data_IF_583644953571
#
_entry.id   IF_583644953571
#
_cell.length_a   1.000
_cell.length_b   1.000
_cell.length_c   1.000
_cell.angle_alpha   90.00
_cell.angle_beta   90.00
_cell.angle_gamma   90.00
#
_symmetry.space_group_name_H-M   'P 1'
#
loop_
_entity.id
_entity.type
_entity.pdbx_description
1 polymer ?
#
# COMPACT_ATOMS: atom_id res chain seq x y z
N UNK A 1 31.21 51.26 9.41
CA UNK A 1 31.60 50.15 10.02
C UNK A 1 30.35 50.63 11.36
N UNK A 2 29.13 49.89 11.55
CA UNK A 2 27.91 50.51 12.12
C UNK A 2 28.45 49.85 13.33
N UNK A 3 28.82 50.80 14.59
CA UNK A 3 29.16 50.59 15.82
C UNK A 3 28.12 49.35 16.40
N UNK A 4 28.53 48.02 17.21
CA UNK A 4 27.59 47.72 18.35
C UNK A 4 26.55 48.30 18.90
N UNK A 5 26.81 49.53 19.17
CA UNK A 5 25.48 50.15 19.90
C UNK A 5 24.53 50.51 19.17
N UNK A 6 24.89 50.86 17.59
CA UNK A 6 24.08 50.65 16.65
C UNK A 6 22.81 49.71 15.95
N UNK A 7 23.55 48.67 16.50
CA UNK A 7 22.96 47.26 16.56
C UNK A 7 21.79 46.98 17.51
N UNK A 8 22.03 47.30 18.87
CA UNK A 8 21.26 47.39 19.66
C UNK A 8 20.13 47.97 20.08
N UNK A 9 20.46 49.81 19.12
CA UNK A 9 19.40 50.58 19.37
C UNK A 9 18.71 50.06 18.02
N UNK A 10 18.71 49.36 16.83
CA UNK A 10 18.09 48.53 15.77
C UNK A 10 16.64 47.75 16.55
N UNK A 11 18.22 47.12 17.54
CA UNK A 11 17.17 45.68 18.27
C UNK A 11 15.94 46.55 19.55
N UNK A 12 16.08 47.47 20.25
CA UNK A 12 15.42 48.05 20.85
C UNK A 12 14.14 48.65 20.37
N UNK A 13 14.86 49.62 19.00
CA UNK A 13 13.63 50.09 18.00
C UNK A 13 12.75 49.22 18.00
N UNK A 14 13.12 48.16 16.96
CA UNK A 14 12.40 47.35 16.64
C UNK A 14 12.01 46.01 17.77
N UNK A 15 11.36 46.16 18.84
CA UNK A 15 11.00 45.28 20.09
C UNK A 15 9.66 44.97 18.74
N UNK A 16 9.71 44.38 18.01
CA UNK A 16 8.68 42.99 17.34
C UNK A 16 8.05 41.99 18.59
N UNK A 17 7.15 42.90 19.38
CA UNK A 17 6.28 42.12 20.14
C UNK A 17 5.12 41.84 18.74
N UNK A 18 4.77 40.73 17.91
CA UNK A 18 3.84 40.25 17.45
C UNK A 18 2.19 40.77 18.12
N UNK A 19 1.84 41.85 17.56
CA UNK A 19 0.42 41.70 18.30
C UNK A 19 -0.24 40.57 17.47
N UNK A 20 -0.63 39.24 17.72
CA UNK A 20 -0.61 38.07 16.73
C UNK A 20 -2.07 38.35 17.15
N UNK A 21 -3.64 38.05 15.86
CA UNK A 21 -4.69 37.61 15.96
C UNK A 21 -4.81 35.89 16.72
N UNK A 22 -5.74 36.02 16.93
CA UNK A 22 -5.58 34.35 18.21
C UNK A 22 -5.39 33.41 17.08
N UNK A 23 -6.11 33.39 15.77
CA UNK A 23 -6.14 32.32 14.63
C UNK A 23 -4.95 32.13 13.93
N UNK A 24 -3.62 33.04 14.00
CA UNK A 24 -2.15 32.55 13.39
C UNK A 24 -1.60 31.15 13.61
N UNK A 25 -1.79 30.22 14.27
CA UNK A 25 -1.19 29.55 14.67
C UNK A 25 -0.41 28.91 12.98
N UNK A 26 0.58 28.20 13.45
CA UNK A 26 1.57 27.52 12.28
C UNK A 26 1.99 28.08 11.03
N UNK A 27 2.20 29.52 11.38
CA UNK A 27 2.92 30.54 10.29
C UNK A 27 4.32 30.46 10.45
N UNK A 28 5.12 30.54 9.79
CA UNK A 28 6.86 30.55 9.62
C UNK A 28 6.90 31.94 10.04
N UNK A 29 8.38 32.16 10.66
CA UNK A 29 8.41 33.75 10.53
C UNK A 29 9.13 34.12 9.51
N UNK A 30 8.23 35.40 9.05
CA UNK A 30 8.61 36.32 8.04
C UNK A 30 8.59 37.86 8.26
N UNK A 31 9.29 37.97 6.86
CA UNK A 31 8.86 39.92 7.17
C UNK A 31 8.21 40.42 5.87
N UNK A 32 7.67 41.01 6.27
CA UNK A 32 5.94 41.33 5.68
C UNK A 32 7.00 42.60 4.25
N UNK A 33 7.03 43.17 4.32
CA UNK A 33 7.98 43.80 3.35
C UNK A 33 8.31 42.80 1.97
N UNK A 34 9.09 41.72 2.58
CA UNK A 34 9.55 40.92 1.92
C UNK A 34 8.74 40.08 1.40
N UNK A 35 7.86 39.61 1.74
CA UNK A 35 6.21 39.24 1.90
C UNK A 35 5.75 39.60 0.72
N UNK A 36 5.53 40.87 0.55
CA UNK A 36 4.67 41.27 -0.37
C UNK A 36 5.23 41.78 -1.70
N UNK A 37 7.06 41.82 -1.17
CA UNK A 37 7.93 42.17 -2.57
C UNK A 37 7.96 41.03 -3.72
N UNK A 38 8.18 39.94 -2.47
CA UNK A 38 8.26 38.50 -3.30
C UNK A 38 7.47 37.18 -3.65
N UNK A 39 6.25 37.65 -2.80
CA UNK A 39 5.19 36.74 -2.72
C UNK A 39 5.75 35.51 -2.75
N UNK A 40 6.46 34.60 -2.01
CA UNK A 40 7.10 33.43 -1.16
C UNK A 40 7.23 33.22 -0.13
N UNK A 41 6.83 31.87 0.34
CA UNK A 41 7.21 31.16 1.76
C UNK A 41 8.48 31.36 2.23
N UNK A 42 8.59 31.99 3.02
CA UNK A 42 9.67 32.21 4.14
C UNK A 42 9.98 31.79 5.43
N UNK A 43 11.00 31.53 5.76
CA UNK A 43 11.59 30.76 7.13
C UNK A 43 12.71 31.82 7.38
N UNK A 44 12.78 32.65 8.42
CA UNK A 44 13.59 33.51 8.50
C UNK A 44 13.69 32.73 9.97
N UNK A 45 15.35 32.78 10.29
CA UNK A 45 15.30 32.52 11.60
C UNK A 45 17.14 33.26 12.03
N UNK A 46 16.74 33.59 13.26
CA UNK A 46 17.90 34.03 13.90
C UNK A 46 18.95 33.43 14.15
N UNK A 47 20.39 33.94 13.31
CA UNK A 47 21.79 33.31 13.71
C UNK A 47 21.97 33.85 14.83
N UNK A 48 22.36 33.22 15.73
CA UNK A 48 22.97 33.65 17.29
C UNK A 48 24.49 32.86 16.97
N UNK A 49 25.14 32.47 15.99
CA UNK A 49 26.48 31.40 15.93
C UNK A 49 27.26 31.56 14.62
N UNK A 50 28.11 32.10 14.08
CA UNK A 50 28.41 32.11 12.90
C UNK A 50 28.70 30.40 12.39
N UNK A 51 29.21 29.63 13.15
CA UNK A 51 29.46 28.25 13.02
C UNK A 51 27.97 27.55 12.66
N UNK A 52 27.14 27.61 13.42
CA UNK A 52 26.00 27.44 13.32
C UNK A 52 25.30 27.98 11.76
N UNK A 53 25.09 28.96 11.06
CA UNK A 53 25.12 29.36 9.96
C UNK A 53 26.44 28.38 8.96
N UNK A 54 27.27 28.16 8.80
CA UNK A 54 28.12 27.30 8.30
C UNK A 54 27.68 26.32 7.82
N UNK A 55 27.26 25.91 9.39
CA UNK A 55 26.50 24.30 9.25
C UNK A 55 25.81 23.74 8.46
N UNK A 56 24.42 25.01 8.53
CA UNK A 56 23.39 24.97 8.23
C UNK A 56 23.65 24.77 6.98
N UNK A 57 24.11 26.33 6.02
CA UNK A 57 24.28 26.69 4.67
C UNK A 57 25.43 24.67 4.27
N UNK A 58 25.96 24.04 4.66
CA UNK A 58 26.79 22.91 4.63
C UNK A 58 25.69 22.05 4.34
N UNK A 59 24.92 22.11 5.42
CA UNK A 59 24.00 20.62 5.50
C UNK A 59 22.89 20.95 4.17
N UNK A 60 22.42 22.22 3.71
CA UNK A 60 21.90 22.41 3.05
C UNK A 60 22.62 22.23 0.97
N UNK A 61 23.62 21.93 1.07
CA UNK A 61 24.27 22.45 -0.31
C UNK A 61 24.47 20.65 -0.70
N UNK A 62 24.88 20.25 0.52
CA UNK A 62 25.16 18.28 0.62
C UNK A 62 23.86 17.87 1.06
N UNK A 63 22.65 18.43 0.85
CA UNK A 63 21.61 17.46 1.00
C UNK A 63 21.32 16.13 0.02
N UNK A 64 21.22 16.54 -1.34
CA UNK A 64 21.55 15.46 -2.16
C UNK A 64 22.31 13.89 -1.57
N UNK A 65 23.46 14.43 -1.31
CA UNK A 65 24.76 13.55 -0.89
C UNK A 65 24.04 12.43 0.16
N UNK A 66 23.94 13.30 1.29
CA UNK A 66 22.97 12.86 2.19
C UNK A 66 22.13 11.60 2.01
N UNK A 67 21.08 12.18 1.21
CA UNK A 67 20.39 11.17 0.82
C UNK A 67 20.96 9.61 0.08
N UNK A 68 22.09 10.20 -1.22
CA UNK A 68 22.22 9.06 -1.62
C UNK A 68 23.46 8.07 -0.49
N UNK A 69 23.59 8.79 0.54
CA UNK A 69 24.60 8.27 1.21
C UNK A 69 23.57 7.29 2.39
N UNK A 70 23.05 7.38 2.39
CA UNK A 70 21.66 6.61 3.19
C UNK A 70 21.01 5.46 2.35
N UNK A 71 20.55 5.68 0.75
CA UNK A 71 20.59 4.37 -0.11
C UNK A 71 22.04 3.87 -0.25
N UNK A 72 23.41 4.08 -0.20
CA UNK A 72 24.28 3.28 0.28
C UNK A 72 24.81 2.41 1.21
N UNK A 73 24.60 2.88 2.37
CA UNK A 73 24.50 2.31 4.01
C UNK A 73 23.84 1.42 3.54
N UNK A 74 22.05 1.68 3.41
CA UNK A 74 21.09 0.41 2.95
C UNK A 74 22.07 -0.64 2.12
N UNK A 75 22.25 -0.34 0.62
CA UNK A 75 22.72 -1.22 -0.17
C UNK A 75 24.00 -1.82 0.42
N UNK A 76 24.63 -1.06 1.27
CA UNK A 76 25.70 -2.22 1.75
C UNK A 76 25.42 -2.85 2.97
N UNK A 77 24.36 -2.55 4.05
CA UNK A 77 24.02 -3.71 4.75
C UNK A 77 23.15 -4.77 4.17
N UNK A 78 22.28 -4.80 3.24
CA UNK A 78 21.73 -5.63 2.13
C UNK A 78 23.23 -6.50 1.72
N UNK A 79 23.90 -6.14 1.26
CA UNK A 79 25.69 -6.84 1.10
C UNK A 79 25.94 -7.48 2.11
N UNK A 80 25.92 -6.81 3.59
CA UNK A 80 26.54 -7.54 4.55
C UNK A 80 25.74 -8.78 5.13
N UNK A 81 24.45 -8.70 4.67
CA UNK A 81 23.64 -10.26 5.31
C UNK A 81 23.24 -11.14 3.97
N UNK A 82 24.42 -11.17 3.04
CA UNK A 82 25.05 -11.81 1.98
C UNK A 82 24.17 -11.88 0.32
N UNK A 83 23.89 -11.20 0.14
CA UNK A 83 23.05 -10.31 -1.29
C UNK A 83 24.40 -9.67 -2.28
N UNK A 84 24.34 -10.05 -3.31
CA UNK A 84 24.96 -9.49 -4.45
C UNK A 84 24.85 -7.95 -4.81
N UNK A 85 25.37 -7.43 -4.72
CA UNK A 85 25.29 -5.87 -5.08
C UNK A 85 24.35 -5.42 -6.00
N UNK A 86 24.17 -5.42 -7.25
CA UNK A 86 23.16 -5.63 -7.75
C UNK A 86 21.62 -5.90 -7.08
N UNK A 87 21.51 -7.00 -6.57
CA UNK A 87 20.30 -7.30 -5.44
C UNK A 87 20.33 -6.36 -4.31
N UNK A 88 21.15 -6.12 -3.37
CA UNK A 88 21.40 -5.29 -2.31
C UNK A 88 20.46 -3.71 -2.93
N UNK A 89 20.89 -3.30 -4.10
CA UNK A 89 20.22 -2.08 -4.97
C UNK A 89 18.78 -2.36 -5.27
N UNK A 90 18.27 -2.93 -5.72
CA UNK A 90 16.98 -3.37 -6.25
C UNK A 90 16.74 -3.48 -4.74
N UNK A 91 16.65 -4.19 -3.54
CA UNK A 91 16.13 -4.28 -2.43
C UNK A 91 16.05 -3.31 -1.48
N UNK A 92 16.94 -2.52 -1.52
CA UNK A 92 17.19 -1.03 -1.01
C UNK A 92 16.55 0.33 -1.45
N UNK A 93 16.26 0.12 -2.88
CA UNK A 93 15.31 0.77 -3.72
C UNK A 93 13.88 0.50 -3.66
N UNK A 94 13.83 -0.78 -3.17
CA UNK A 94 12.23 -1.27 -3.42
C UNK A 94 11.69 -1.59 -4.80
N UNK A 95 12.74 -1.68 -5.59
CA UNK A 95 12.30 -2.04 -6.93
C UNK A 95 12.30 -3.69 -6.89
N UNK A 96 11.31 -4.01 -8.18
CA UNK A 96 11.08 -5.18 -8.05
C UNK A 96 12.05 -6.30 -8.48
N UNK A 97 12.48 -7.26 -7.99
CA UNK A 97 13.65 -8.39 -8.14
C UNK A 97 13.18 -9.23 -9.43
N UNK A 98 12.04 -9.24 -10.01
CA UNK A 98 11.73 -10.25 -10.98
C UNK A 98 10.43 -9.28 -11.70
N UNK A 99 10.30 -9.31 -12.71
CA UNK A 99 9.32 -9.12 -13.62
C UNK A 99 8.63 -10.54 -14.09
N UNK A 100 7.13 -10.58 -14.04
CA UNK A 100 6.65 -11.86 -14.88
C UNK A 100 5.60 -10.92 -15.86
N UNK A 101 5.55 -11.14 -16.60
CA UNK A 101 4.28 -11.52 -17.93
C UNK A 101 3.32 -11.98 -17.79
N UNK A 102 3.22 -12.91 -16.71
CA UNK A 102 1.97 -13.24 -16.13
C UNK A 102 1.67 -13.25 -14.22
N UNK A 103 0.78 -12.58 -13.73
CA UNK A 103 0.26 -12.40 -12.89
C UNK A 103 0.00 -13.54 -11.78
N UNK A 104 0.21 -13.34 -10.70
CA UNK A 104 0.49 -14.74 -9.52
C UNK A 104 -1.12 -14.51 -8.76
N UNK A 105 -1.49 -15.79 -8.55
CA UNK A 105 -2.74 -15.77 -7.54
C UNK A 105 -2.12 -16.76 -6.54
N UNK A 106 -2.34 -15.98 -5.32
CA UNK A 106 -2.63 -17.66 -3.89
C UNK A 106 -4.32 -18.03 -3.58
N UNK A 107 -3.90 -19.42 -3.92
CA UNK A 107 -5.46 -19.95 -3.72
C UNK A 107 -5.37 -20.93 -2.36
N UNK A 108 -6.31 -20.33 -1.39
CA UNK A 108 -6.21 -20.67 0.22
C UNK A 108 -7.46 -21.34 -0.09
N UNK A 109 -7.23 -22.68 -0.63
CA UNK A 109 -7.85 -23.44 -0.94
C UNK A 109 -8.05 -24.91 0.55
N UNK A 110 -7.41 -24.80 1.31
CA UNK A 110 -8.07 -25.30 2.23
C UNK A 110 -8.62 -25.05 3.42
N UNK A 111 -10.01 -25.73 4.28
CA UNK A 111 -10.39 -25.47 5.44
C UNK A 111 -10.16 -24.63 6.83
N UNK A 112 -9.01 -24.25 6.65
CA UNK A 112 -8.39 -23.79 8.19
C UNK A 112 -7.68 -23.11 7.20
N UNK A 113 -7.82 -22.17 6.03
CA UNK A 113 -7.17 -20.94 5.21
C UNK A 113 -7.43 -19.93 6.44
N UNK A 114 -6.84 -19.12 6.69
CA UNK A 114 -6.47 -17.81 7.49
C UNK A 114 -7.56 -16.75 6.52
N UNK A 115 -8.53 -16.74 7.20
CA UNK A 115 -9.58 -15.62 7.71
C UNK A 115 -9.33 -14.39 8.04
N UNK A 116 -9.17 -12.97 6.72
CA UNK A 116 -9.44 -11.45 7.91
C UNK A 116 -10.55 -11.22 8.15
N UNK A 117 -10.54 -10.20 9.09
CA UNK A 117 -11.52 -9.67 10.00
C UNK A 117 -12.52 -8.31 9.10
N UNK A 118 -13.48 -7.82 9.33
CA UNK A 118 -13.87 -7.17 8.11
C UNK A 118 -12.96 -5.74 8.83
N UNK A 119 -12.92 -4.80 7.68
CA UNK A 119 -12.72 -3.37 8.72
C UNK A 119 -12.93 -3.01 9.94
N UNK A 120 -12.10 -1.88 11.07
CA UNK A 120 -13.03 -1.91 12.40
C UNK A 120 -13.95 -1.27 12.12
N UNK A 121 -14.04 -0.04 10.89
CA UNK A 121 -15.59 0.40 10.97
C UNK A 121 -16.56 -0.19 10.21
N UNK A 122 -16.50 -0.94 9.96
CA UNK A 122 -17.68 -2.07 9.31
C UNK A 122 -17.98 -2.73 10.54
N UNK A 123 -17.32 -2.99 11.43
CA UNK A 123 -17.48 -4.13 12.54
C UNK A 123 -18.57 -3.58 13.59
N UNK A 124 -17.81 -1.89 13.75
CA UNK A 124 -18.35 -0.99 14.63
C UNK A 124 -20.13 -0.82 14.09
N UNK A 125 -20.55 -0.62 13.12
CA UNK A 125 -21.93 -0.20 12.44
C UNK A 125 -22.65 -1.65 12.15
N UNK A 126 -21.90 -2.87 12.28
CA UNK A 126 -22.71 -4.58 12.43
C UNK A 126 -23.18 -4.50 13.80
N UNK A 127 -24.05 -5.29 13.53
CA UNK A 127 -25.81 -5.75 14.76
C UNK A 127 -24.17 -6.87 15.05
N UNK A 128 -24.27 -6.41 16.83
CA UNK A 128 -23.39 -7.57 17.91
C UNK A 128 -24.14 -9.16 17.66
N UNK A 129 -25.32 -9.48 17.03
CA UNK A 129 -25.93 -10.86 16.63
C UNK A 129 -25.27 -11.46 15.16
N UNK A 130 -24.64 -10.60 14.43
CA UNK A 130 -23.75 -10.63 13.04
C UNK A 130 -22.83 -11.31 13.30
N UNK A 131 -22.66 -13.05 13.22
CA UNK A 131 -22.10 -13.89 13.10
C UNK A 131 -20.56 -13.55 11.88
N UNK A 132 -21.21 -13.01 10.90
CA UNK A 132 -20.55 -12.57 9.94
C UNK A 132 -19.38 -11.69 9.74
N UNK A 133 -18.54 -11.63 10.83
CA UNK A 133 -17.15 -11.00 11.00
C UNK A 133 -15.87 -10.77 9.76
N UNK A 134 -16.05 -12.08 9.00
CA UNK A 134 -14.69 -11.92 8.38
C UNK A 134 -15.25 -11.70 6.93
N UNK A 135 -14.14 -11.36 5.93
CA UNK A 135 -14.04 -10.78 4.60
C UNK A 135 -14.15 -11.84 3.73
N UNK A 136 -14.77 -11.89 2.61
CA UNK A 136 -15.04 -12.87 1.65
C UNK A 136 -13.50 -12.93 0.81
N UNK A 137 -13.28 -14.00 1.48
CA UNK A 137 -11.95 -15.17 0.47
C UNK A 137 -12.41 -15.39 -0.57
N UNK A 138 -11.23 -15.83 -1.93
CA UNK A 138 -11.32 -16.17 -3.00
C UNK A 138 -12.24 -17.59 -3.26
N UNK A 139 -11.79 -18.41 -2.60
CA UNK A 139 -13.02 -19.31 -1.88
C UNK A 139 -14.78 -19.60 -1.95
N UNK A 140 -14.96 -17.84 -1.08
CA UNK A 140 -16.18 -18.00 -0.93
C UNK A 140 -16.68 -17.37 -2.30
N UNK A 141 -15.94 -16.47 -3.25
CA UNK A 141 -16.61 -15.89 -3.95
C UNK A 141 -16.30 -17.17 -5.45
N UNK A 142 -15.53 -18.05 -4.75
CA UNK A 142 -15.84 -19.21 -6.16
C UNK A 142 -17.54 -20.02 -5.85
N UNK A 143 -17.53 -20.27 -4.42
CA UNK A 143 -18.85 -21.24 -4.60
C UNK A 143 -20.13 -19.71 -4.79
N UNK A 144 -20.27 -18.71 -4.53
CA UNK A 144 -21.14 -17.61 -5.09
C UNK A 144 -21.12 -17.80 -6.62
N UNK A 145 -20.06 -18.50 -7.41
CA UNK A 145 -19.93 -18.15 -9.15
C UNK A 145 -21.26 -18.20 -9.43
N UNK A 146 -21.86 -17.89 -10.69
CA UNK A 146 -22.99 -17.59 -11.49
C UNK A 146 -23.47 -19.39 -11.55
N UNK A 147 -25.21 -19.95 -11.71
CA UNK A 147 -25.17 -21.11 -12.28
C UNK A 147 -25.27 -21.43 -13.62
N UNK A 148 -24.21 -20.98 -14.42
CA UNK A 148 -24.63 -20.84 -15.95
C UNK A 148 -23.70 -22.09 -15.79
N UNK A 149 -23.62 -23.05 -17.16
CA UNK A 149 -23.06 -24.47 -17.68
C UNK A 149 -21.39 -23.98 -17.40
N UNK A 150 -20.99 -22.23 -17.99
CA UNK A 150 -19.99 -22.05 -18.71
C UNK A 150 -19.06 -22.09 -17.20
N UNK A 151 -19.35 -21.76 -15.78
CA UNK A 151 -19.30 -22.07 -14.54
C UNK A 151 -19.30 -23.13 -13.95
N UNK A 152 -19.60 -24.27 -14.50
CA UNK A 152 -18.66 -25.57 -13.94
C UNK A 152 -17.61 -26.09 -14.20
N UNK A 153 -17.17 -25.09 -13.47
CA UNK A 153 -15.59 -25.00 -13.96
C UNK A 153 -14.94 -25.39 -12.11
N UNK A 154 -13.31 -25.71 -11.83
CA UNK A 154 -12.89 -26.21 -10.62
C UNK A 154 -12.17 -24.62 -10.06
N UNK A 155 -12.03 -24.47 -8.89
CA UNK A 155 -11.38 -23.30 -8.29
C UNK A 155 -9.73 -23.23 -8.68
N UNK A 156 -9.08 -23.71 -8.88
CA UNK A 156 -7.98 -23.17 -9.97
C UNK A 156 -8.15 -22.57 -11.14
N UNK A 157 -9.35 -23.31 -12.30
CA UNK A 157 -9.31 -22.82 -13.69
C UNK A 157 -10.25 -21.61 -13.28
N UNK A 158 -11.27 -21.16 -12.00
CA UNK A 158 -11.47 -19.77 -12.05
C UNK A 158 -10.85 -18.67 -11.54
N UNK A 159 -9.52 -19.08 -10.49
CA UNK A 159 -8.85 -18.48 -10.04
C UNK A 159 -7.64 -18.04 -11.19
N UNK A 160 -7.49 -18.99 -12.20
CA UNK A 160 -6.74 -19.10 -13.48
C UNK A 160 -6.70 -17.46 -14.36
N UNK A 161 -8.26 -18.09 -14.80
CA UNK A 161 -8.62 -17.67 -15.79
C UNK A 161 -9.53 -15.98 -15.25
N UNK A 162 -9.83 -15.84 -14.80
CA UNK A 162 -11.12 -14.78 -13.85
C UNK A 162 -10.25 -13.77 -13.05
N UNK A 163 -10.51 -12.48 -13.09
CA UNK A 163 -10.76 -11.73 -12.37
C UNK A 163 -11.49 -10.96 -11.14
N UNK A 164 -11.55 -10.93 -10.22
CA UNK A 164 -12.35 -10.45 -9.30
C UNK A 164 -12.07 -8.71 -9.24
N UNK A 165 -13.40 -8.53 -9.23
CA UNK A 165 -13.69 -6.62 -9.25
C UNK A 165 -15.06 -6.53 -8.50
N UNK A 166 -14.80 -5.53 -7.95
CA UNK A 166 -15.51 -4.91 -6.68
C UNK A 166 -16.88 -3.88 -7.08
N UNK A 167 -17.75 -4.74 -7.43
CA UNK A 167 -18.75 -3.31 -7.81
C UNK A 167 -19.08 -1.92 -8.21
N UNK A 168 -18.05 -1.76 -6.99
CA UNK A 168 -18.00 -0.16 -6.57
C UNK A 168 -17.18 0.68 -7.64
N UNK A 169 -16.13 -0.21 -8.18
CA UNK A 169 -15.19 0.14 -9.49
C UNK A 169 -15.69 0.16 -10.59
N UNK A 170 -16.18 1.47 -10.79
CA UNK A 170 -16.43 1.78 -12.04
C UNK A 170 -15.86 1.47 -13.27
N UNK A 171 -15.50 0.37 -14.03
CA UNK A 171 -14.46 -0.16 -15.74
C UNK A 171 -15.10 0.30 -16.56
N UNK A 172 -14.27 1.51 -17.30
CA UNK A 172 -14.68 2.24 -18.06
C UNK A 172 -14.36 1.34 -19.45
N UNK A 173 -15.26 0.75 -20.22
CA UNK A 173 -14.71 0.51 -21.21
C UNK A 173 -14.31 -1.02 -20.87
N UNK A 174 -14.73 -2.39 -20.36
CA UNK A 174 -14.59 -3.62 -20.14
C UNK A 174 -13.95 -4.25 -21.29
N UNK A 175 -13.11 -5.12 -21.27
CA UNK A 175 -12.71 -5.88 -22.87
C UNK A 175 -12.92 -6.96 -23.10
N UNK A 176 -13.89 -7.66 -21.46
CA UNK A 176 -14.47 -8.85 -21.86
C UNK A 176 -15.85 -8.66 -21.12
N UNK A 177 -17.04 -9.81 -20.84
CA UNK A 177 -18.01 -9.73 -20.05
C UNK A 177 -17.93 -9.51 -18.41
N UNK A 178 -18.57 -8.56 -18.06
CA UNK A 178 -18.71 -8.69 -17.01
C UNK A 178 -19.42 -9.62 -16.03
N UNK A 179 -19.70 -10.36 -15.45
CA UNK A 179 -20.95 -11.53 -14.78
C UNK A 179 -20.57 -10.98 -13.40
N UNK A 180 -21.70 -10.92 -12.61
CA UNK A 180 -21.69 -10.69 -11.19
C UNK A 180 -22.05 -11.88 -10.61
N UNK A 181 -21.44 -11.86 -9.38
CA UNK A 181 -21.66 -12.91 -8.64
C UNK A 181 -22.96 -13.01 -7.70
N UNK A 182 -23.83 -14.23 -7.49
CA UNK A 182 -25.06 -14.27 -6.76
C UNK A 182 -25.10 -13.42 -5.87
N UNK A 183 -24.53 -13.30 -4.91
CA UNK A 183 -24.94 -12.97 -3.52
C UNK A 183 -24.22 -11.81 -3.05
N UNK A 184 -22.41 -11.76 -3.24
CA UNK A 184 -21.49 -11.10 -2.92
C UNK A 184 -21.92 -9.51 -3.77
N UNK A 185 -21.12 -8.60 -3.67
CA UNK A 185 -21.70 -7.56 -4.04
C UNK A 185 -19.75 -7.60 -4.77
N UNK A 186 -19.84 -8.78 -5.74
CA UNK A 186 -18.56 -8.77 -6.45
C UNK A 186 -18.38 -8.95 -7.95
N UNK A 187 -18.34 -8.76 -9.13
CA UNK A 187 -18.24 -9.31 -10.40
C UNK A 187 -17.06 -9.72 -10.96
N UNK A 188 -17.05 -10.54 -12.12
CA UNK A 188 -15.75 -11.36 -12.34
C UNK A 188 -15.93 -11.26 -13.83
N UNK A 189 -14.61 -10.90 -14.63
CA UNK A 189 -14.27 -10.68 -15.85
C UNK A 189 -13.29 -11.65 -15.92
N UNK A 190 -13.35 -12.00 -17.35
CA UNK A 190 -12.10 -12.98 -17.84
C UNK A 190 -10.66 -12.22 -17.96
N UNK A 191 -9.49 -12.99 -17.77
CA UNK A 191 -8.28 -12.40 -18.11
C UNK A 191 -8.47 -12.77 -19.68
N UNK A 192 -8.03 -11.28 -19.82
CA UNK A 192 -7.85 -11.15 -21.75
C UNK A 192 -5.94 -11.27 -21.69
N UNK A 193 -5.06 -11.79 -21.42
CA UNK A 193 -3.63 -11.52 -21.79
C UNK A 193 -2.99 -13.05 -21.34
N UNK A 194 -2.81 -13.47 -20.35
CA UNK A 194 -2.80 -14.90 -19.71
C UNK A 194 -3.05 -15.12 -18.77
N UNK A 195 -3.36 -16.45 -17.99
CA UNK A 195 -4.07 -17.03 -17.35
C UNK A 195 -2.87 -17.00 -15.91
N UNK A 196 -3.38 -16.67 -15.03
CA UNK A 196 -2.74 -16.19 -14.10
C UNK A 196 -2.29 -17.51 -13.22
N UNK A 197 -0.72 -17.85 -12.57
CA UNK A 197 -0.01 -19.16 -12.29
C UNK A 197 -0.68 -18.88 -11.15
N UNK A 198 -1.16 -19.90 -10.57
CA UNK A 198 -2.02 -20.60 -9.15
C UNK A 198 -0.68 -21.04 -8.08
N UNK A 199 -0.68 -19.80 -6.88
CA UNK A 199 0.06 -20.40 -5.80
C UNK A 199 -0.97 -21.18 -4.58
N UNK A 200 -0.34 -22.21 -4.44
CA UNK A 200 -1.45 -22.51 -2.95
C UNK A 200 -0.11 -23.02 -1.60
N UNK A 201 -1.01 -22.79 -0.88
CA UNK A 201 0.51 -23.21 0.64
C UNK A 201 0.78 -24.74 0.37
N UNK A 202 1.97 -25.10 1.22
CA UNK A 202 2.74 -26.57 1.06
C UNK A 202 1.88 -26.92 2.34
N UNK A 203 1.27 -28.62 2.47
CA UNK A 203 0.83 -29.12 3.07
C UNK A 203 1.42 -30.24 3.39
N UNK A 204 1.09 -31.34 4.69
CA UNK A 204 1.39 -32.03 5.35
C UNK A 204 0.42 -33.44 4.68
N UNK A 205 0.48 -34.29 4.67
CA UNK A 205 0.18 -35.05 3.19
C UNK A 205 -1.58 -35.16 3.34
N UNK A 206 -2.35 -35.26 4.62
CA UNK A 206 -3.59 -35.64 4.53
C UNK A 206 -3.73 -34.22 3.93
N UNK A 207 -3.64 -32.77 4.91
CA UNK A 207 -4.46 -31.67 3.88
C UNK A 207 -4.02 -31.19 2.52
N UNK A 208 -2.72 -32.38 1.91
CA UNK A 208 -2.40 -31.63 0.56
C UNK A 208 -3.43 -32.06 0.13
N UNK A 209 -3.92 -33.37 0.14
CA UNK A 209 -4.90 -33.92 -0.58
C UNK A 209 -6.23 -33.69 -0.64
N UNK A 210 -6.71 -33.18 0.27
CA UNK A 210 -7.75 -32.15 1.11
C UNK A 210 -8.23 -30.74 -0.36
N UNK A 211 -6.66 -30.41 -0.34
CA UNK A 211 -6.05 -29.05 -1.20
C UNK A 211 -6.99 -29.56 -2.22
N UNK A 212 -6.02 -30.52 -2.43
CA UNK A 212 -5.99 -30.96 -3.82
C UNK A 212 -7.26 -31.48 -4.92
N UNK A 213 -8.39 -31.87 -4.08
CA UNK A 213 -9.55 -32.36 -4.27
C UNK A 213 -10.41 -30.95 -4.38
N UNK A 214 -10.11 -29.86 -3.33
CA UNK A 214 -10.89 -28.83 -3.36
C UNK A 214 -10.41 -27.96 -4.75
N UNK A 215 -9.55 -28.14 -5.13
CA UNK A 215 -8.56 -27.49 -5.88
C UNK A 215 -9.21 -27.69 -7.16
N UNK A 216 -8.88 -28.53 -7.61
CA UNK A 216 -9.33 -29.54 -9.47
C UNK A 216 -11.07 -30.05 -9.27
N UNK A 217 -11.66 -30.17 -8.28
CA UNK A 217 -13.40 -31.02 -8.39
C UNK A 217 -13.86 -29.57 -8.57
N UNK A 218 -15.04 -29.39 -9.41
CA UNK A 218 -15.86 -28.41 -9.47
C UNK A 218 -16.48 -28.51 -8.63
N UNK A 219 -16.60 -28.11 -7.69
CA UNK A 219 -17.39 -27.96 -6.37
C UNK A 219 -18.13 -26.75 -6.13
N UNK A 220 -19.60 -26.66 -5.82
CA UNK A 220 -20.45 -25.91 -5.07
C UNK A 220 -20.57 -25.69 -3.26
N UNK A 221 -20.37 -26.71 -2.85
CA UNK A 221 -19.98 -26.08 -1.61
C UNK A 221 -19.18 -27.15 -0.92
N UNK A 222 -18.00 -26.59 0.22
CA UNK A 222 -17.32 -27.47 0.99
C UNK A 222 -18.00 -28.84 1.20
N UNK A 223 -19.29 -29.16 1.52
CA UNK A 223 -20.17 -30.97 2.07
C UNK A 223 -19.70 -31.61 0.96
N UNK A 224 -19.78 -31.35 -0.27
CA UNK A 224 -19.88 -32.18 -1.41
C UNK A 224 -18.33 -32.94 -1.55
N UNK A 225 -17.30 -32.41 -0.76
CA UNK A 225 -16.13 -33.26 -0.55
C UNK A 225 -16.45 -34.48 0.13
N UNK A 226 -17.56 -34.65 1.15
CA UNK A 226 -18.20 -35.41 1.99
C UNK A 226 -18.44 -36.67 2.13
N UNK A 227 -19.04 -36.26 0.76
CA UNK A 227 -20.24 -37.56 -0.50
C UNK A 227 -19.38 -38.35 -0.86
N UNK A 228 -19.68 -39.46 -0.71
CA UNK A 228 -18.77 -40.96 -1.54
C UNK A 228 -19.73 -40.52 -2.67
N UNK A 229 -18.75 -40.47 -3.46
CA UNK A 229 -18.70 -40.53 -5.11
C UNK A 229 -19.32 -41.92 -5.55
#
# INVERSE_FOLDING_TARGET
MLSWSDFDNLLTKYNWTYEEEPNARWVNQYNEELLRAWDANMDIQFVLDPYACAKYLMSYTTKPEREMSLLLEATHKECREGNIVQEAIYRATKMPLTYSSRGFVFVPAHSNSCKFLKSPNILKEMDPEDDNIYMSNLADKYFDRPAEAEFDICMADFASEYEIISIKKNIKNPKTPIKRLQTLNFAINKRCNRNAIIRYPYFNRENYFENLLSLYLPIRSRNELKKPY
#
